data_IF_227575956438
#
_entry.id   IF_227575956438
#
_cell.length_a   1.000
_cell.length_b   1.000
_cell.length_c   1.000
_cell.angle_alpha   90.00
_cell.angle_beta   90.00
_cell.angle_gamma   90.00
#
_symmetry.space_group_name_H-M   'P 1'
#
loop_
_entity.id
_entity.type
_entity.pdbx_description
1 polymer ?
#
# COMPACT_ATOMS: atom_id res chain seq x y z
N UNK A 1 -17.00 -19.11 15.09
CA UNK A 1 -17.84 -17.72 15.19
C UNK A 1 -16.99 -17.16 13.69
N UNK A 2 -17.81 -17.10 12.60
CA UNK A 2 -16.95 -16.68 11.39
C UNK A 2 -15.96 -15.07 11.55
N UNK A 3 -14.74 -14.87 10.62
CA UNK A 3 -13.57 -14.35 10.68
C UNK A 3 -14.25 -12.61 10.53
N UNK A 4 -13.42 -12.28 11.31
CA UNK A 4 -13.79 -10.61 11.17
C UNK A 4 -12.89 -10.44 9.85
N UNK A 5 -13.90 -10.46 8.93
CA UNK A 5 -13.79 -9.00 8.12
C UNK A 5 -13.63 -8.16 8.48
N UNK A 6 -12.29 -7.33 8.57
CA UNK A 6 -12.15 -5.54 9.10
C UNK A 6 -13.26 -4.68 8.18
N UNK A 7 -14.19 -4.14 9.30
CA UNK A 7 -14.72 -3.81 9.02
C UNK A 7 -14.18 -2.35 9.60
N UNK A 8 -13.32 -2.25 9.79
CA UNK A 8 -12.16 -1.18 9.93
C UNK A 8 -12.03 0.21 9.24
N UNK A 9 -12.27 1.39 9.29
CA UNK A 9 -12.50 2.29 7.96
C UNK A 9 -11.02 1.98 7.16
N UNK A 10 -11.09 1.82 5.91
CA UNK A 10 -10.33 2.06 4.98
C UNK A 10 -9.78 2.54 4.95
N UNK A 11 -10.06 3.84 5.74
CA UNK A 11 -9.53 5.80 6.02
C UNK A 11 -8.24 5.46 6.05
N UNK A 12 -8.10 4.47 7.73
CA UNK A 12 -6.74 4.30 8.37
C UNK A 12 -5.74 3.78 7.55
N UNK A 13 -6.04 2.92 6.62
CA UNK A 13 -5.12 2.43 5.63
C UNK A 13 -4.36 3.87 4.42
N UNK A 14 -5.29 4.25 4.02
CA UNK A 14 -5.67 5.42 2.98
C UNK A 14 -4.52 6.49 3.44
N UNK A 15 -4.91 7.05 4.84
CA UNK A 15 -4.27 8.55 4.84
C UNK A 15 -2.75 8.18 5.26
N UNK A 16 -2.23 6.60 5.87
CA UNK A 16 -0.81 5.97 5.89
C UNK A 16 -0.36 6.66 4.30
N UNK A 17 -0.95 6.00 3.27
CA UNK A 17 -0.33 5.68 1.89
C UNK A 17 -0.41 7.53 1.58
N UNK A 18 -1.74 7.82 2.06
CA UNK A 18 -1.67 10.05 1.81
C UNK A 18 -0.61 10.51 2.68
N UNK A 19 -0.13 9.67 3.85
CA UNK A 19 1.38 10.28 4.55
C UNK A 19 2.56 10.01 3.85
N UNK A 20 2.69 9.31 2.60
CA UNK A 20 3.36 8.83 1.59
C UNK A 20 3.87 9.43 0.36
N UNK A 21 2.44 10.06 0.58
CA UNK A 21 2.47 10.99 -1.10
C UNK A 21 1.71 10.42 -2.50
N UNK A 22 1.09 8.95 -1.41
CA UNK A 22 0.20 7.72 -2.41
C UNK A 22 -0.96 8.01 -2.03
N UNK A 23 -1.35 8.38 -3.63
CA UNK A 23 -3.46 9.09 -3.15
C UNK A 23 -3.50 7.98 -3.81
N UNK A 24 -5.05 7.90 -3.38
CA UNK A 24 -6.36 6.83 -3.50
C UNK A 24 -6.47 6.60 -4.77
N UNK A 25 -5.96 7.29 -5.87
CA UNK A 25 -5.75 7.39 -7.45
C UNK A 25 -4.79 6.39 -8.03
N UNK A 26 -3.62 6.53 -7.46
CA UNK A 26 -2.35 5.47 -7.30
C UNK A 26 -2.83 3.96 -6.47
N UNK A 27 -3.20 4.42 -5.29
CA UNK A 27 -3.54 2.43 -4.60
C UNK A 27 -5.08 3.24 -3.59
N UNK A 28 -5.60 2.41 -4.27
CA UNK A 28 -7.20 2.38 -3.45
C UNK A 28 -7.17 1.58 -2.80
N UNK A 29 -7.45 1.47 -1.06
CA UNK A 29 -7.45 0.33 0.12
C UNK A 29 -8.66 -0.74 -0.30
N UNK A 30 -9.88 0.14 -0.64
CA UNK A 30 -11.27 -0.26 -1.13
C UNK A 30 -11.16 -1.54 -2.01
N UNK A 31 -9.89 -1.69 -2.81
CA UNK A 31 -10.01 -2.92 -3.71
C UNK A 31 -9.19 -4.38 -2.97
N UNK A 32 -8.84 -3.97 -1.97
CA UNK A 32 -8.50 -4.95 -0.57
C UNK A 32 -9.42 -5.55 0.50
N UNK A 33 -10.80 -5.16 -0.06
CA UNK A 33 -11.83 -5.07 0.91
C UNK A 33 -12.02 -6.88 1.55
N UNK A 34 -12.51 -7.44 2.72
CA UNK A 34 -12.09 -8.75 3.10
C UNK A 34 -10.68 -9.21 3.23
N UNK A 35 -9.83 -8.64 3.18
CA UNK A 35 -8.22 -9.16 3.60
C UNK A 35 -8.16 -8.55 5.38
N UNK A 36 -7.31 -9.14 5.89
CA UNK A 36 -7.01 -8.57 7.34
C UNK A 36 -6.29 -7.29 7.72
N UNK A 37 -6.42 -6.87 8.53
CA UNK A 37 -5.46 -5.84 8.93
C UNK A 37 -4.27 -5.78 9.04
N UNK A 38 -3.81 -7.10 9.00
CA UNK A 38 -2.05 -7.27 9.26
C UNK A 38 -2.01 -7.10 7.82
N UNK A 39 -2.79 -7.92 6.60
CA UNK A 39 -2.29 -7.75 5.52
C UNK A 39 -2.71 -6.35 4.84
N UNK A 40 -3.27 -5.78 4.90
CA UNK A 40 -3.77 -4.50 4.72
C UNK A 40 -2.33 -3.16 5.18
N UNK A 41 -2.23 -3.99 5.79
CA UNK A 41 -0.66 -2.62 6.83
C UNK A 41 0.73 -3.44 5.88
N UNK A 42 0.70 -4.76 5.66
CA UNK A 42 1.93 -5.41 4.54
C UNK A 42 1.79 -4.72 3.60
N UNK A 43 0.45 -4.43 2.81
CA UNK A 43 0.70 -3.47 1.60
C UNK A 43 1.02 -1.66 2.04
N UNK A 44 0.27 -1.34 2.79
CA UNK A 44 0.96 -0.18 3.09
C UNK A 44 1.97 0.07 3.20
N UNK A 45 2.73 -0.79 4.01
CA UNK A 45 4.20 -0.71 4.55
C UNK A 45 5.16 -1.03 3.47
N UNK A 46 4.96 -2.01 2.03
CA UNK A 46 5.43 -2.19 0.91
C UNK A 46 5.31 -1.05 0.20
N UNK A 47 3.98 -0.49 -0.26
CA UNK A 47 4.18 1.04 -0.71
C UNK A 47 5.06 1.58 -1.11
N UNK A 48 5.89 2.32 -1.83
CA UNK A 48 6.63 3.62 -2.04
C UNK A 48 6.40 3.70 -3.69
N UNK A 49 6.59 4.80 -3.42
CA UNK A 49 6.50 6.06 -4.60
C UNK A 49 7.50 6.03 -5.80
N UNK A 50 7.73 4.69 -6.27
CA UNK A 50 9.10 5.47 -7.47
C UNK A 50 9.01 5.95 -8.12
N UNK A 51 10.04 7.13 -8.18
CA UNK A 51 9.95 8.27 -9.01
C UNK A 51 10.93 7.52 -10.71
N UNK A 52 10.06 7.34 -11.51
CA UNK A 52 10.54 7.08 -12.98
C UNK A 52 11.73 8.09 -13.40
N UNK A 53 12.90 7.45 -12.94
CA UNK A 53 13.85 7.81 -13.13
C UNK A 53 15.70 7.01 -11.93
N UNK A 54 14.86 6.40 -10.75
CA UNK A 54 16.08 5.98 -9.93
C UNK A 54 15.63 4.46 -10.08
N UNK A 55 15.45 3.85 -11.13
CA UNK A 55 15.79 1.89 -11.23
C UNK A 55 15.58 2.21 -12.92
N UNK A 56 16.82 2.29 -13.20
CA UNK A 56 17.94 1.88 -14.22
C UNK A 56 18.93 2.11 -14.06
N UNK A 57 19.38 1.82 -12.54
CA UNK A 57 21.18 1.69 -12.45
C UNK A 57 21.87 -0.10 -13.05
N UNK A 58 21.60 0.10 -14.27
CA UNK A 58 22.81 -0.78 -14.77
C UNK A 58 23.66 -1.57 -13.69
N UNK A 59 23.56 -2.89 -13.69
CA UNK A 59 24.23 -3.24 -12.67
C UNK A 59 26.12 -3.23 -13.34
N UNK A 60 26.67 -1.72 -12.63
CA UNK A 60 27.96 -1.87 -13.23
C UNK A 60 29.03 -2.69 -12.58
N UNK A 61 30.13 -3.22 -13.38
CA UNK A 61 31.32 -3.71 -13.00
C UNK A 61 31.31 -5.31 -14.06
N UNK A 62 32.31 -5.45 -14.84
CA UNK A 62 33.44 -4.61 -15.02
C UNK A 62 34.24 -5.84 -16.10
#
# INVERSE_FOLDING_TARGET
MYEYDYSGDMKFFQDQLAAKGITKKMLDMNNFAGLTARELQNIVDSARLIKKGETAGEPASA
#
